data_IF_413277855059
#
_entry.id   IF_413277855059
#
_cell.length_a   1.000
_cell.length_b   1.000
_cell.length_c   1.000
_cell.angle_alpha   90.00
_cell.angle_beta   90.00
_cell.angle_gamma   90.00
#
_symmetry.space_group_name_H-M   'P 1'
#
loop_
_entity.id
_entity.type
_entity.pdbx_description
1 polymer ?
#
# COMPACT_ATOMS: atom_id res chain seq x y z
N UNK A 1 -9.09 1.06 3.03
CA UNK A 1 -8.01 1.82 2.83
C UNK A 1 -7.88 0.73 1.18
N UNK A 2 -7.11 1.08 0.14
CA UNK A 2 -6.37 0.61 -1.13
C UNK A 2 -4.97 0.36 -1.18
N UNK A 3 -4.91 -0.71 -1.78
CA UNK A 3 -3.13 -0.83 -1.84
C UNK A 3 -2.58 -0.23 -3.09
N UNK A 4 -1.53 0.79 -3.20
CA UNK A 4 -1.37 1.68 -4.43
C UNK A 4 0.25 1.39 -4.31
N UNK A 5 0.50 1.64 -5.58
CA UNK A 5 1.82 1.65 -5.97
C UNK A 5 2.24 2.94 -6.44
N UNK A 6 2.94 3.70 -5.56
CA UNK A 6 3.47 4.95 -5.73
C UNK A 6 4.99 5.35 -6.51
N UNK A 7 5.31 5.98 -7.50
CA UNK A 7 6.05 6.16 -8.04
C UNK A 7 6.72 7.60 -8.20
N UNK A 8 7.60 7.98 -8.07
CA UNK A 8 8.33 9.61 -8.26
C UNK A 8 9.71 9.84 -7.93
N UNK A 9 10.53 10.91 -8.33
CA UNK A 9 11.52 11.08 -7.92
C UNK A 9 11.85 10.97 -6.06
N UNK A 10 12.86 11.08 -5.44
CA UNK A 10 13.21 11.29 -4.23
C UNK A 10 12.54 12.29 -3.13
N UNK A 11 12.57 13.50 -3.65
CA UNK A 11 12.20 13.98 -3.07
C UNK A 11 9.91 14.30 -3.44
N UNK A 12 9.99 13.56 -4.27
CA UNK A 12 8.21 13.66 -4.10
C UNK A 12 8.28 12.35 -3.09
N UNK A 13 9.00 10.91 -2.86
CA UNK A 13 8.47 10.15 -2.34
C UNK A 13 8.94 10.61 -0.44
N UNK A 14 9.73 11.17 -0.49
CA UNK A 14 10.01 12.56 1.17
C UNK A 14 8.54 12.84 1.08
N UNK A 15 8.36 13.48 0.49
CA UNK A 15 6.79 14.45 0.83
C UNK A 15 5.57 13.75 0.65
N UNK A 16 5.20 12.49 0.00
CA UNK A 16 4.27 11.42 0.00
C UNK A 16 4.79 10.67 1.75
N UNK A 17 5.49 10.72 2.02
CA UNK A 17 6.16 10.05 3.43
C UNK A 17 5.11 10.59 4.19
N UNK A 18 4.75 12.30 4.65
CA UNK A 18 4.70 12.80 5.08
C UNK A 18 2.78 12.89 5.20
N UNK A 19 2.08 12.50 4.55
CA UNK A 19 0.59 12.29 4.18
C UNK A 19 0.12 11.51 4.67
N UNK A 20 -0.90 12.51 5.69
CA UNK A 20 -2.09 11.29 6.77
C UNK A 20 -2.64 9.83 5.49
N UNK A 21 -2.75 8.92 6.12
CA UNK A 21 -3.45 7.69 6.07
C UNK A 21 -2.82 6.82 4.72
N UNK A 22 -1.13 7.35 4.69
CA UNK A 22 -0.52 6.63 3.63
C UNK A 22 0.56 5.90 4.35
N UNK A 23 -0.08 4.61 3.86
CA UNK A 23 1.10 3.61 4.73
C UNK A 23 2.30 3.43 3.88
N UNK A 24 3.49 3.35 3.88
CA UNK A 24 4.62 2.93 3.07
C UNK A 24 4.68 1.26 3.57
N UNK A 25 4.74 0.08 2.60
CA UNK A 25 5.12 -1.18 3.01
C UNK A 25 6.53 -0.55 2.60
N UNK A 26 7.58 -0.57 3.75
CA UNK A 26 9.14 -0.39 4.37
C UNK A 26 9.93 -1.69 3.30
N UNK A 27 9.39 -2.93 2.69
CA UNK A 27 10.00 -3.67 2.15
C UNK A 27 9.85 -3.80 0.31
N UNK A 28 9.09 -2.72 0.47
CA UNK A 28 8.60 -2.20 -1.24
C UNK A 28 9.27 -1.14 -1.67
N UNK A 29 10.55 -0.95 -1.42
CA UNK A 29 11.26 0.33 -2.11
C UNK A 29 12.22 -0.51 -2.80
N UNK A 30 11.86 0.19 -4.39
CA UNK A 30 12.79 -0.32 -5.48
C UNK A 30 13.24 1.28 -5.97
N UNK A 31 14.63 1.24 -6.58
CA UNK A 31 15.26 1.98 -7.57
C UNK A 31 14.73 1.75 -8.86
N UNK A 32 14.71 3.01 -9.66
CA UNK A 32 14.44 2.98 -11.05
C UNK A 32 15.26 3.38 -11.56
N UNK A 33 15.75 3.50 -13.05
CA UNK A 33 16.56 4.05 -14.17
C UNK A 33 16.06 6.05 -13.56
N UNK A 34 17.07 6.92 -13.71
CA UNK A 34 17.12 7.91 -14.05
C UNK A 34 16.64 8.79 -12.38
N UNK A 35 17.06 8.47 -11.44
CA UNK A 35 16.48 8.94 -9.96
C UNK A 35 15.17 8.68 -9.71
N UNK A 36 14.50 7.87 -10.07
CA UNK A 36 12.79 7.68 -10.11
C UNK A 36 12.89 5.87 -9.09
N UNK A 37 12.00 6.27 -8.46
CA UNK A 37 11.64 5.39 -7.21
C UNK A 37 10.21 5.12 -7.31
N UNK A 38 10.38 3.48 -7.04
CA UNK A 38 8.75 2.99 -6.67
C UNK A 38 8.60 2.39 -5.45
N UNK A 39 7.34 2.44 -4.95
CA UNK A 39 7.13 1.75 -3.78
C UNK A 39 5.40 1.16 -3.54
N UNK A 40 5.06 0.32 -2.69
CA UNK A 40 3.85 0.15 -2.44
C UNK A 40 3.35 0.47 -1.14
N UNK A 41 1.99 1.04 -0.63
CA UNK A 41 1.34 2.11 -0.22
C UNK A 41 0.09 1.52 0.02
N UNK A 42 -0.41 1.10 1.21
CA UNK A 42 -2.01 1.37 1.81
C UNK A 42 -2.52 2.74 2.01
N UNK A 43 -3.23 3.23 1.27
CA UNK A 43 -3.98 4.54 1.04
C UNK A 43 -5.41 4.91 0.84
N UNK A 44 -5.86 5.73 2.29
CA UNK A 44 -7.13 6.26 1.70
C UNK A 44 -7.04 6.96 0.41
N UNK A 45 -8.57 7.24 -0.15
CA UNK A 45 -8.79 7.79 -1.71
C UNK A 45 -8.18 9.60 -1.08
N UNK A 46 -8.38 10.16 -0.24
CA UNK A 46 -7.79 11.43 0.22
C UNK A 46 -6.30 11.24 0.00
N UNK A 47 -5.47 10.37 0.64
CA UNK A 47 -4.08 10.43 0.30
C UNK A 47 -3.81 10.12 -1.36
N UNK A 48 -4.36 9.30 -1.77
CA UNK A 48 -4.20 9.40 -3.03
C UNK A 48 -4.44 10.38 -3.93
N UNK A 49 -5.14 11.27 -3.64
CA UNK A 49 -4.95 12.37 -4.29
C UNK A 49 -4.10 13.57 -3.53
N UNK A 50 -3.76 13.45 -2.72
CA UNK A 50 -3.31 14.13 -1.81
C UNK A 50 -1.29 13.70 -2.64
N UNK A 51 -0.95 12.66 -2.39
CA UNK A 51 0.08 11.77 -3.53
C UNK A 51 0.21 12.71 -4.83
N UNK A 52 -0.50 12.65 -5.37
CA UNK A 52 -1.29 12.83 -7.18
C UNK A 52 -0.39 14.10 -7.03
N UNK A 53 -1.33 15.02 -5.96
CA UNK A 53 -0.78 16.70 -6.30
C UNK A 53 0.30 17.06 -5.81
N UNK A 54 1.42 16.24 -5.04
CA UNK A 54 2.56 16.36 -4.69
C UNK A 54 3.83 15.72 -6.05
N UNK A 55 2.57 15.22 -6.97
CA UNK A 55 3.52 15.29 -8.40
C UNK A 55 3.65 13.50 -8.42
N UNK A 56 3.34 12.43 -7.64
CA UNK A 56 3.31 11.01 -7.90
C UNK A 56 2.89 10.83 -8.68
N UNK A 57 3.33 9.44 -9.71
CA UNK A 57 2.08 9.21 -10.29
C UNK A 57 1.76 7.91 -9.06
N UNK A 58 0.28 7.44 -9.36
CA UNK A 58 0.03 6.41 -7.97
C UNK A 58 -0.89 5.27 -9.19
N UNK A 59 -0.89 4.14 -9.15
CA UNK A 59 -1.34 3.27 -9.57
C UNK A 59 -2.03 2.69 -8.42
N UNK A 60 -3.17 2.14 -8.83
CA UNK A 60 -4.18 1.36 -7.46
C UNK A 60 -4.01 -0.43 -7.91
N UNK A 61 -3.12 -0.91 -7.03
CA UNK A 61 -2.68 -2.39 -7.18
C UNK A 61 -4.64 -3.42 -7.00
N UNK A 62 -4.91 -2.97 -5.56
CA UNK A 62 -6.25 -3.90 -5.31
C UNK A 62 -7.19 -2.34 -4.52
N UNK A 63 -8.37 -2.49 -4.59
CA UNK A 63 -8.63 -1.77 -4.18
C UNK A 63 -9.23 -1.88 -2.63
N UNK A 64 -10.12 -0.74 -2.40
CA UNK A 64 -10.17 -0.60 -0.49
C UNK A 64 -10.91 -1.86 -0.30
N UNK A 65 -12.10 -2.36 -1.40
CA UNK A 65 -13.25 -3.45 -1.26
C UNK A 65 -12.29 -4.96 -1.62
N UNK A 66 -11.37 -4.55 -2.19
CA UNK A 66 -10.64 -5.99 -2.85
C UNK A 66 -9.21 -6.42 -1.43
N UNK A 67 -9.00 -5.28 -0.82
CA UNK A 67 -7.97 -5.42 0.06
C UNK A 67 -8.93 -6.10 1.34
N UNK A 68 -10.39 -5.38 1.85
CA UNK A 68 -11.10 -6.01 2.45
C UNK A 68 -11.33 -7.47 2.58
N UNK A 69 -11.90 -7.74 1.31
CA UNK A 69 -11.92 -9.04 0.84
C UNK A 69 -10.86 -10.15 0.80
N UNK A 70 -9.52 -10.07 0.63
CA UNK A 70 -8.33 -10.60 1.14
C UNK A 70 -7.86 -10.66 2.57
N UNK A 71 -8.08 -9.61 2.99
CA UNK A 71 -8.07 -9.62 4.90
C UNK A 71 -8.90 -10.76 5.23
N UNK A 72 -10.26 -11.06 4.65
CA UNK A 72 -11.69 -11.81 5.14
C UNK A 72 -10.92 -12.92 5.21
N UNK A 73 -10.36 -13.33 3.47
CA UNK A 73 -9.79 -14.98 3.39
C UNK A 73 -8.72 -15.61 3.83
N UNK A 74 -7.78 -14.22 3.93
CA UNK A 74 -6.29 -14.53 4.37
C UNK A 74 -6.87 -14.92 5.91
N UNK A 75 -7.28 -14.22 6.74
CA UNK A 75 -7.88 -14.53 8.35
C UNK A 75 -8.98 -15.61 8.47
N UNK A 76 -9.86 -16.59 7.44
CA UNK A 76 -10.41 -17.95 7.42
C UNK A 76 -9.69 -18.50 7.59
N UNK A 77 -8.17 -18.38 6.50
CA UNK A 77 -7.44 -19.56 6.59
C UNK A 77 -6.69 -19.82 7.81
N UNK A 78 -5.84 -18.76 8.36
CA UNK A 78 -5.42 -18.43 9.86
C UNK A 78 -6.35 -19.42 10.65
N UNK A 79 -7.51 -19.19 11.27
CA UNK A 79 -8.65 -19.44 12.00
C UNK A 79 -8.82 -21.00 11.59
N UNK A 80 -8.65 -21.23 10.73
CA UNK A 80 -8.95 -22.88 10.43
C UNK A 80 -7.71 -23.66 10.56
N UNK A 81 -6.05 -23.12 10.41
CA UNK A 81 -5.24 -23.39 11.05
C UNK A 81 -5.17 -23.30 12.42
N UNK A 82 -5.94 -22.76 13.10
CA UNK A 82 -5.87 -23.00 14.75
C UNK A 82 -6.58 -24.11 14.90
N UNK A 83 -8.05 -23.92 14.73
CA UNK A 83 -8.69 -24.94 14.59
C UNK A 83 -8.42 -26.76 14.58
N UNK A 84 -7.78 -26.37 13.67
CA UNK A 84 -7.01 -27.86 12.94
C UNK A 84 -6.11 -28.48 14.24
N UNK A 85 -5.25 -27.27 14.54
CA UNK A 85 -4.38 -27.63 15.37
C UNK A 85 -4.71 -27.83 17.35
N UNK A 86 -6.31 -27.57 17.64
CA UNK A 86 -6.53 -27.59 18.37
C UNK A 86 -6.44 -26.11 19.50
N UNK A 87 -5.96 -25.23 18.81
CA UNK A 87 -5.30 -23.64 19.70
C UNK A 87 -6.43 -22.80 19.52
N UNK A 88 -6.89 -22.34 20.74
CA UNK A 88 -8.09 -21.54 20.57
C UNK A 88 -7.52 -20.67 21.78
#
# INVERSE_FOLDING_TARGET
MSLVQIEGSEDVLRAVQGIPELHLVRSSLEARSDYQYKVAAYASDRAVEAAVAQGAQVTVLLSSEGVDEHRARTSAVIGRGYAERGEV
#
